data_IF_469411998445
#
_entry.id   IF_469411998445
#
_cell.length_a   1.000
_cell.length_b   1.000
_cell.length_c   1.000
_cell.angle_alpha   90.00
_cell.angle_beta   90.00
_cell.angle_gamma   90.00
#
_symmetry.space_group_name_H-M   'P 1'
#
loop_
_entity.id
_entity.type
_entity.pdbx_description
1 polymer ?
#
# COMPACT_ATOMS: atom_id res chain seq x y z
N UNK A 1 -19.59 61.34 -42.01
CA UNK A 1 -19.98 60.52 -42.73
C UNK A 1 -20.86 59.46 -41.44
N UNK A 2 -22.38 58.82 -41.58
CA UNK A 2 -23.08 58.60 -41.06
C UNK A 2 -22.59 56.90 -41.02
N UNK A 3 -22.23 55.92 -40.41
CA UNK A 3 -21.93 54.50 -40.49
C UNK A 3 -23.49 54.06 -39.87
N UNK A 4 -24.38 54.05 -41.05
CA UNK A 4 -25.60 53.36 -41.22
C UNK A 4 -25.22 51.49 -40.93
N UNK A 5 -25.47 51.05 -39.70
CA UNK A 5 -25.81 50.05 -39.43
C UNK A 5 -26.96 49.36 -39.72
N UNK A 6 -26.69 48.59 -40.91
CA UNK A 6 -27.50 47.63 -41.56
C UNK A 6 -28.06 46.13 -40.81
N UNK A 7 -29.10 46.82 -39.79
CA UNK A 7 -29.80 45.71 -39.17
C UNK A 7 -30.43 43.78 -39.94
N UNK A 8 -29.24 43.17 -39.69
CA UNK A 8 -28.93 42.03 -40.56
C UNK A 8 -30.35 41.22 -39.27
N UNK A 9 -31.81 41.41 -39.75
CA UNK A 9 -32.44 40.76 -39.22
C UNK A 9 -32.50 39.30 -40.20
N UNK A 10 -31.83 38.22 -39.45
CA UNK A 10 -31.73 36.98 -39.93
C UNK A 10 -30.22 35.84 -39.41
N UNK A 11 -29.23 36.26 -38.96
CA UNK A 11 -27.87 36.29 -38.97
C UNK A 11 -28.02 35.51 -37.74
N UNK A 12 -28.79 36.97 -36.76
CA UNK A 12 -28.64 36.41 -35.15
C UNK A 12 -29.16 34.93 -34.59
N UNK A 13 -30.27 34.50 -35.79
CA UNK A 13 -31.16 33.03 -35.51
C UNK A 13 -29.49 32.06 -35.69
N UNK A 14 -28.74 32.64 -36.80
CA UNK A 14 -27.33 31.47 -37.34
C UNK A 14 -26.64 31.78 -36.21
N UNK A 15 -25.98 32.51 -35.33
CA UNK A 15 -24.81 32.89 -34.95
C UNK A 15 -25.66 32.19 -33.13
N UNK A 16 -27.09 32.31 -32.66
CA UNK A 16 -27.56 31.21 -31.81
C UNK A 16 -27.14 30.22 -31.79
N UNK A 17 -27.58 29.86 -32.71
CA UNK A 17 -27.42 28.30 -32.95
C UNK A 17 -25.96 27.82 -33.17
N UNK A 18 -25.32 28.45 -33.33
CA UNK A 18 -23.11 28.18 -33.61
C UNK A 18 -23.07 28.48 -32.78
N UNK A 19 -23.36 28.98 -31.22
CA UNK A 19 -22.62 29.59 -30.32
C UNK A 19 -23.78 28.29 -29.33
N UNK A 20 -24.64 27.75 -29.55
CA UNK A 20 -25.05 26.44 -29.06
C UNK A 20 -24.18 25.25 -29.16
N UNK A 21 -24.06 25.02 -30.57
CA UNK A 21 -23.57 24.15 -31.04
C UNK A 21 -22.38 23.82 -30.67
N UNK A 22 -20.86 25.12 -30.45
CA UNK A 22 -19.85 25.17 -29.80
C UNK A 22 -19.68 24.86 -28.83
N UNK A 23 -20.44 25.53 -28.01
CA UNK A 23 -20.77 25.27 -26.03
C UNK A 23 -21.34 23.66 -25.96
N UNK A 24 -22.19 23.07 -26.73
CA UNK A 24 -22.40 21.95 -27.07
C UNK A 24 -21.43 20.75 -26.84
N UNK A 25 -20.59 21.26 -27.88
CA UNK A 25 -19.48 20.01 -28.47
C UNK A 25 -18.13 20.45 -27.16
N UNK A 26 -18.05 21.43 -26.69
CA UNK A 26 -16.86 22.13 -26.02
C UNK A 26 -17.23 21.16 -24.30
N UNK A 27 -18.63 21.33 -24.11
CA UNK A 27 -18.93 21.25 -22.58
C UNK A 27 -18.92 19.07 -22.77
N UNK A 28 -19.21 18.49 -24.40
CA UNK A 28 -19.82 17.21 -24.30
C UNK A 28 -17.75 17.05 -24.23
N UNK A 29 -17.22 17.18 -25.11
CA UNK A 29 -15.64 16.87 -24.85
C UNK A 29 -14.98 17.19 -23.32
N UNK A 30 -15.28 18.19 -22.46
CA UNK A 30 -15.00 18.38 -21.23
C UNK A 30 -15.26 16.75 -20.18
N UNK A 31 -16.67 16.76 -20.35
CA UNK A 31 -17.05 15.09 -19.71
C UNK A 31 -16.35 13.90 -20.31
N UNK A 32 -15.83 13.65 -21.17
CA UNK A 32 -15.38 12.43 -21.71
C UNK A 32 -14.22 12.15 -21.19
N UNK A 33 -13.49 13.74 -21.25
CA UNK A 33 -12.12 13.71 -20.81
C UNK A 33 -12.06 13.98 -19.00
N UNK A 34 -12.93 14.49 -18.16
CA UNK A 34 -13.01 14.07 -16.84
C UNK A 34 -13.66 12.77 -16.63
N UNK A 35 -14.67 12.08 -17.15
CA UNK A 35 -14.85 10.48 -17.17
C UNK A 35 -14.21 10.07 -17.11
N UNK A 36 -13.40 9.96 -18.45
CA UNK A 36 -12.01 9.36 -18.55
C UNK A 36 -11.02 8.88 -17.39
N UNK A 37 -10.20 10.57 -16.94
CA UNK A 37 -9.57 10.74 -16.34
C UNK A 37 -10.01 9.63 -14.91
N UNK A 38 -11.11 10.05 -14.19
CA UNK A 38 -11.53 9.46 -13.38
C UNK A 38 -11.77 8.22 -13.28
N UNK A 39 -12.26 7.37 -14.81
CA UNK A 39 -12.15 5.98 -14.65
C UNK A 39 -10.99 5.24 -14.57
N UNK A 40 -9.78 6.08 -15.30
CA UNK A 40 -8.72 6.05 -15.17
C UNK A 40 -8.21 5.54 -13.76
N UNK A 41 -8.18 6.41 -12.69
CA UNK A 41 -7.30 7.05 -11.64
C UNK A 41 -8.17 5.88 -10.81
N UNK A 42 -9.80 5.76 -10.85
CA UNK A 42 -10.58 4.34 -10.10
C UNK A 42 -10.00 2.98 -10.00
N UNK A 43 -9.69 2.56 -11.70
CA UNK A 43 -9.26 1.12 -11.51
C UNK A 43 -7.80 1.04 -11.25
N UNK A 44 -7.10 1.89 -10.44
CA UNK A 44 -5.57 1.63 -9.52
C UNK A 44 -5.97 1.65 -8.77
N UNK A 45 -6.23 0.29 -7.77
CA UNK A 45 -6.40 0.23 -6.23
C UNK A 45 -4.96 -0.20 -5.86
N UNK A 46 -5.05 -0.12 -4.84
CA UNK A 46 -4.18 0.02 -3.88
C UNK A 46 -4.74 -0.80 -2.83
N UNK A 47 -3.99 -2.25 -2.66
CA UNK A 47 -4.63 -3.51 -2.31
C UNK A 47 -3.72 -4.22 -1.74
N UNK A 48 -3.44 -3.82 -0.09
CA UNK A 48 -2.35 -5.16 0.49
C UNK A 48 -2.97 -6.35 1.41
N UNK A 49 -2.35 -7.04 0.76
CA UNK A 49 -2.83 -8.63 1.78
C UNK A 49 -1.98 -9.10 2.44
N UNK A 50 -2.16 -9.09 3.75
CA UNK A 50 -1.69 -9.58 5.29
C UNK A 50 -1.70 -11.42 5.34
N UNK A 51 -0.81 -11.82 5.34
CA UNK A 51 -1.03 -12.84 5.59
C UNK A 51 -0.10 -13.95 6.87
N UNK A 52 0.23 -15.16 7.45
CA UNK A 52 0.84 -15.75 8.07
C UNK A 52 1.16 -15.05 9.42
N UNK A 53 0.23 -14.47 10.26
CA UNK A 53 0.41 -13.42 11.21
C UNK A 53 0.58 -14.53 12.52
N UNK A 54 1.57 -14.19 13.18
CA UNK A 54 2.07 -15.03 14.12
C UNK A 54 3.00 -14.08 15.41
N UNK A 55 1.82 -14.15 16.56
CA UNK A 55 2.76 -13.58 17.09
C UNK A 55 3.29 -14.64 18.70
N UNK A 56 5.04 -14.24 19.17
CA UNK A 56 5.38 -14.98 20.23
C UNK A 56 5.44 -13.79 21.49
N UNK A 57 5.36 -14.43 22.63
CA UNK A 57 5.88 -13.81 24.24
C UNK A 57 6.46 -14.90 24.46
N UNK A 58 8.05 -14.55 24.80
CA UNK A 58 8.80 -15.05 25.46
C UNK A 58 9.23 -14.30 26.85
N UNK A 59 9.66 -14.85 28.04
CA UNK A 59 9.56 -14.43 29.48
C UNK A 59 10.91 -13.62 29.85
N UNK A 60 10.73 -12.25 28.76
CA UNK A 60 11.82 -11.21 29.05
C UNK A 60 11.60 -10.29 28.83
N UNK A 61 12.23 -9.00 29.00
CA UNK A 61 11.77 -7.71 28.66
C UNK A 61 11.82 -7.55 27.06
N UNK A 62 10.44 -6.51 26.86
CA UNK A 62 10.74 -6.57 25.02
C UNK A 62 10.04 -8.08 24.47
N UNK A 63 9.88 -8.88 25.16
CA UNK A 63 9.92 -10.26 24.48
C UNK A 63 8.65 -10.51 23.67
N UNK A 64 7.88 -9.71 23.01
CA UNK A 64 6.95 -9.47 22.20
C UNK A 64 7.34 -9.66 21.10
N UNK A 65 7.62 -10.82 19.88
CA UNK A 65 7.72 -10.58 18.21
C UNK A 65 6.67 -11.07 17.74
N UNK A 66 5.93 -10.40 16.85
CA UNK A 66 5.05 -10.20 15.53
C UNK A 66 5.84 -10.38 14.82
N UNK A 67 5.40 -11.65 13.74
CA UNK A 67 5.91 -11.46 12.08
C UNK A 67 4.61 -11.72 11.29
N UNK A 68 4.89 -11.33 10.16
CA UNK A 68 3.58 -11.42 9.01
C UNK A 68 4.33 -11.19 7.85
N UNK A 69 3.82 -11.66 6.66
CA UNK A 69 4.16 -11.46 5.46
C UNK A 69 3.30 -10.77 5.05
N UNK A 70 3.44 -9.76 4.36
CA UNK A 70 2.94 -8.41 3.45
C UNK A 70 2.81 -8.74 2.26
N UNK A 71 1.89 -8.41 0.93
CA UNK A 71 2.01 -8.59 -0.35
C UNK A 71 1.23 -7.25 -0.90
N UNK A 72 1.69 -6.50 -1.63
CA UNK A 72 0.91 -5.66 -2.62
C UNK A 72 0.50 -5.97 -3.68
N UNK A 73 -0.94 -6.62 -3.69
CA UNK A 73 -2.10 -6.99 -4.96
C UNK A 73 -2.51 -6.06 -5.60
N UNK A 74 -2.27 -4.54 -5.27
CA UNK A 74 -2.61 -3.65 -6.09
C UNK A 74 -1.98 -3.44 -6.86
N UNK A 75 -1.76 -2.28 -8.05
CA UNK A 75 -1.65 -1.67 -9.45
C UNK A 75 -0.86 -0.57 -9.24
N UNK A 76 -0.89 0.07 -8.03
CA UNK A 76 -0.07 1.00 -7.42
C UNK A 76 1.43 0.05 -6.26
N UNK A 77 2.64 1.10 -6.17
CA UNK A 77 3.19 1.03 -4.98
C UNK A 77 2.75 1.56 -3.91
N UNK A 78 2.73 0.80 -2.63
CA UNK A 78 2.15 1.15 -1.48
C UNK A 78 3.22 1.40 -0.55
N UNK A 79 3.35 2.01 0.56
CA UNK A 79 4.45 2.27 1.48
C UNK A 79 3.82 1.82 2.73
N UNK A 80 3.72 1.12 3.90
CA UNK A 80 3.11 0.79 4.92
C UNK A 80 4.10 2.22 5.92
N UNK A 81 3.42 3.13 6.48
CA UNK A 81 3.29 4.00 6.93
C UNK A 81 3.43 3.93 9.38
N UNK A 82 2.46 3.02 9.12
CA UNK A 82 2.06 3.00 10.66
C UNK A 82 1.46 1.22 10.83
N UNK A 83 1.92 0.96 11.88
CA UNK A 83 1.55 -0.55 12.18
C UNK A 83 1.06 -0.30 13.54
N UNK A 84 -0.04 -0.91 13.90
CA UNK A 84 -0.83 -1.11 15.05
C UNK A 84 -1.19 -2.24 15.75
N UNK A 85 -0.39 -2.53 16.63
CA UNK A 85 -0.96 -3.97 17.41
C UNK A 85 -1.56 -3.42 18.37
N UNK A 86 -2.81 -4.46 18.58
CA UNK A 86 -3.59 -3.57 19.68
C UNK A 86 -4.04 -2.37 20.03
N UNK A 87 -4.16 -1.56 19.26
CA UNK A 87 -4.37 -0.29 18.64
C UNK A 87 -3.13 0.58 19.56
N UNK A 88 -1.81 0.25 19.94
CA UNK A 88 -0.44 0.83 20.00
C UNK A 88 0.13 0.76 18.89
N UNK A 89 0.34 1.52 18.71
CA UNK A 89 1.85 1.87 17.42
C UNK A 89 3.01 1.39 17.73
N UNK A 90 3.58 0.77 16.71
CA UNK A 90 4.92 0.15 17.13
C UNK A 90 5.74 1.67 16.13
N UNK A 91 7.02 1.22 17.03
CA UNK A 91 7.83 2.34 16.81
C UNK A 91 8.79 2.00 14.98
N UNK A 92 8.75 2.08 14.16
CA UNK A 92 9.65 2.33 12.92
C UNK A 92 10.99 1.63 13.50
N UNK A 93 11.83 2.28 14.12
CA UNK A 93 12.80 1.47 14.72
C UNK A 93 12.78 -0.07 15.89
N UNK A 94 11.66 -0.51 15.37
CA UNK A 94 11.71 -2.22 15.90
C UNK A 94 11.06 -2.79 14.66
N UNK A 95 10.95 -2.50 13.46
CA UNK A 95 10.52 -2.99 12.09
C UNK A 95 11.85 -3.48 11.66
N UNK A 96 11.76 -4.63 11.30
CA UNK A 96 12.65 -5.62 10.42
C UNK A 96 11.97 -6.24 9.43
N UNK A 97 12.33 -5.79 7.68
CA UNK A 97 11.77 -6.26 6.37
C UNK A 97 12.74 -7.05 6.07
N UNK A 98 12.37 -7.71 4.95
CA UNK A 98 12.73 -8.81 3.99
C UNK A 98 12.22 -9.00 2.89
N UNK A 99 12.68 -8.40 1.79
CA UNK A 99 11.85 -8.19 0.10
C UNK A 99 12.93 -8.00 -1.00
N UNK A 100 12.06 -8.58 -1.90
CA UNK A 100 13.29 -8.92 -3.27
C UNK A 100 13.35 -10.48 -3.62
N UNK A 101 13.98 -10.26 -4.72
CA UNK A 101 14.61 -11.89 -5.00
C UNK A 101 16.17 -11.74 -5.45
N UNK A 102 16.79 -12.55 -4.34
CA UNK A 102 18.43 -13.04 -4.06
C UNK A 102 18.69 -13.59 -3.38
N UNK A 103 19.80 -14.69 -3.64
CA UNK A 103 20.68 -15.29 -2.70
C UNK A 103 20.49 -14.51 -1.46
N UNK A 104 19.69 -15.01 -0.47
CA UNK A 104 19.56 -14.39 1.01
C UNK A 104 18.09 -12.97 1.31
N UNK A 105 17.63 -13.24 0.05
CA UNK A 105 15.91 -12.28 0.43
C UNK A 105 14.91 -12.80 -0.13
N UNK A 106 13.72 -12.48 0.83
CA UNK A 106 12.71 -13.28 1.08
C UNK A 106 11.83 -13.62 0.18
N UNK A 107 12.02 -13.06 -1.22
CA UNK A 107 10.91 -13.58 -2.55
C UNK A 107 10.26 -15.27 -2.45
N UNK A 108 11.12 -15.69 -2.12
CA UNK A 108 10.45 -17.56 -2.04
C UNK A 108 10.16 -17.78 -0.66
N UNK A 109 10.24 -16.94 0.38
CA UNK A 109 9.18 -17.36 2.06
C UNK A 109 8.29 -16.81 1.85
N UNK A 110 7.72 -15.52 1.14
CA UNK A 110 6.76 -14.29 1.03
C UNK A 110 5.58 -15.43 0.51
N UNK A 111 5.62 -16.29 -0.39
CA UNK A 111 5.01 -17.41 -0.73
C UNK A 111 3.95 -18.57 0.55
N UNK A 112 4.62 -18.77 1.47
CA UNK A 112 5.35 -19.78 1.98
C UNK A 112 4.23 -20.32 3.29
N UNK A 113 2.90 -20.83 3.08
CA UNK A 113 2.48 -21.60 4.47
C UNK A 113 3.56 -21.89 5.58
N UNK A 114 4.40 -22.13 5.62
CA UNK A 114 5.44 -22.27 6.55
C UNK A 114 5.33 -21.55 7.71
N UNK A 115 5.09 -21.76 9.04
CA UNK A 115 4.85 -21.04 10.12
C UNK A 115 6.40 -20.50 9.88
N UNK A 116 6.25 -19.03 10.18
CA UNK A 116 7.07 -17.94 10.41
C UNK A 116 8.17 -18.34 12.28
N UNK A 117 9.08 -18.25 11.82
CA UNK A 117 9.90 -18.83 13.50
C UNK A 117 9.71 -17.65 14.33
N UNK A 118 10.14 -18.00 15.60
CA UNK A 118 10.48 -16.93 16.69
C UNK A 118 11.66 -16.16 16.15
N UNK A 119 12.60 -17.34 15.91
CA UNK A 119 14.08 -16.46 16.27
C UNK A 119 14.35 -15.83 14.82
N UNK A 120 13.85 -14.48 14.82
CA UNK A 120 14.25 -13.50 13.85
C UNK A 120 15.60 -12.63 15.36
N UNK A 121 16.71 -12.87 14.35
CA UNK A 121 17.47 -11.79 15.23
C UNK A 121 17.20 -10.47 14.25
N UNK A 122 17.90 -9.32 14.73
CA UNK A 122 17.88 -7.84 14.34
C UNK A 122 18.01 -8.15 12.73
N UNK A 123 19.24 -8.66 12.45
CA UNK A 123 19.58 -8.53 11.34
C UNK A 123 19.46 -9.95 10.32
N UNK A 124 18.60 -10.89 11.18
CA UNK A 124 18.76 -12.33 9.82
C UNK A 124 17.74 -12.92 10.65
N UNK A 125 16.82 -13.66 9.68
CA UNK A 125 15.90 -15.05 9.90
C UNK A 125 15.89 -16.12 9.24
N UNK A 126 15.72 -17.45 10.01
CA UNK A 126 15.98 -18.70 9.15
C UNK A 126 14.27 -19.20 8.83
N UNK A 127 14.26 -19.29 7.54
CA UNK A 127 13.11 -20.07 7.29
C UNK A 127 13.29 -21.04 6.50
N UNK A 128 12.71 -21.96 6.97
CA UNK A 128 12.48 -23.28 6.37
C UNK A 128 14.18 -23.71 5.86
N UNK A 129 15.03 -23.34 6.86
CA UNK A 129 16.67 -24.01 6.34
C UNK A 129 17.27 -23.14 5.97
N UNK A 130 16.82 -22.14 5.13
CA UNK A 130 17.24 -20.80 4.67
C UNK A 130 17.46 -19.66 5.63
N UNK A 131 18.54 -19.11 5.54
CA UNK A 131 18.75 -17.85 6.04
C UNK A 131 18.58 -16.59 5.09
N UNK A 132 17.71 -15.61 5.74
CA UNK A 132 17.50 -14.35 4.98
C UNK A 132 17.51 -13.06 5.92
N UNK A 133 18.17 -12.41 4.99
CA UNK A 133 18.54 -11.14 5.70
C UNK A 133 17.96 -10.31 5.39
N UNK A 134 17.66 -9.62 6.76
CA UNK A 134 16.88 -8.36 7.24
C UNK A 134 17.27 -6.61 7.36
N UNK A 135 16.56 -5.85 6.78
CA UNK A 135 16.64 -4.61 7.03
C UNK A 135 15.98 -4.06 7.97
N UNK A 136 16.59 -3.10 9.23
CA UNK A 136 15.70 -2.69 9.83
C UNK A 136 15.69 -1.29 9.84
N UNK A 137 14.33 -0.90 10.47
CA UNK A 137 14.83 0.45 11.42
C UNK A 137 13.61 1.60 9.84
N UNK A 138 13.38 0.85 9.22
CA UNK A 138 12.79 1.60 7.66
C UNK A 138 11.37 1.30 7.74
N UNK A 139 10.62 2.04 7.46
CA UNK A 139 9.20 1.77 6.48
C UNK A 139 9.59 0.77 5.15
N UNK A 140 7.94 -0.58 5.01
CA UNK A 140 8.30 -1.27 3.69
C UNK A 140 7.56 -0.40 2.63
N UNK A 141 7.66 -0.30 2.04
CA UNK A 141 7.67 0.20 0.52
C UNK A 141 7.91 -1.32 -0.05
N UNK A 142 6.56 -1.28 -1.08
CA UNK A 142 5.98 -2.59 -1.73
C UNK A 142 5.99 -1.70 -3.05
N UNK A 143 5.97 -1.80 -4.32
CA UNK A 143 6.21 -2.53 -5.46
C UNK A 143 4.68 -2.91 -6.06
N UNK A 144 4.11 -2.98 -7.38
CA UNK A 144 3.27 -3.95 -7.89
C UNK A 144 4.14 -5.22 -7.72
N UNK A 145 3.22 -6.16 -7.01
CA UNK A 145 3.39 -7.72 -6.83
C UNK A 145 4.45 -7.98 -6.12
N UNK A 146 5.07 -6.93 -5.77
CA UNK A 146 6.23 -7.29 -4.22
C UNK A 146 5.75 -7.36 -3.06
N UNK A 147 5.97 -8.06 -2.26
CA UNK A 147 5.94 -8.38 -1.22
C UNK A 147 7.16 -8.55 -0.19
N UNK A 148 6.58 -8.60 0.84
CA UNK A 148 8.31 -8.98 2.80
C UNK A 148 7.44 -9.15 3.11
N UNK A 149 8.44 -9.92 3.90
CA UNK A 149 8.04 -10.77 5.58
C UNK A 149 8.68 -9.19 6.49
N UNK A 150 7.81 -9.22 7.69
CA UNK A 150 8.03 -8.26 8.32
C UNK A 150 7.79 -8.72 10.23
N UNK A 151 8.87 -8.53 10.52
CA UNK A 151 9.12 -8.04 11.72
C UNK A 151 9.02 -7.13 12.88
N UNK A 152 8.49 -7.51 14.10
CA UNK A 152 8.00 -5.93 14.72
C UNK A 152 8.72 -6.76 16.25
N UNK A 153 9.74 -6.25 16.94
CA UNK A 153 10.19 -6.21 17.87
C UNK A 153 9.25 -5.42 19.29
N UNK A 154 9.83 -5.51 20.66
CA UNK A 154 8.73 -5.04 21.29
C UNK A 154 7.28 -4.85 20.97
N UNK A 155 6.65 -5.75 20.50
CA UNK A 155 5.47 -5.91 19.87
C UNK A 155 4.20 -5.13 20.42
N UNK A 156 3.80 -3.53 20.37
CA UNK A 156 2.65 -3.04 21.04
C UNK A 156 2.00 -3.77 22.26
N UNK A 157 2.45 -3.48 23.60
CA UNK A 157 2.39 -3.99 24.91
C UNK A 157 1.55 -5.50 25.04
N UNK A 158 2.08 -5.99 24.20
CA UNK A 158 2.01 -7.93 24.46
C UNK A 158 2.44 -8.22 25.51
N UNK A 159 1.54 -8.99 26.51
CA UNK A 159 2.42 -9.36 27.63
C UNK A 159 2.17 -10.81 27.98
N UNK A 160 2.91 -11.65 28.55
CA UNK A 160 3.20 -12.56 28.79
C UNK A 160 1.57 -13.47 29.59
N UNK A 161 0.73 -12.93 29.65
CA UNK A 161 -0.77 -12.64 30.16
C UNK A 161 -1.43 -12.70 29.33
N UNK A 162 -0.92 -12.20 28.01
CA UNK A 162 -2.09 -12.81 26.56
C UNK A 162 -1.72 -13.41 25.46
N UNK A 163 -0.37 -14.31 25.75
CA UNK A 163 -0.39 -15.57 25.24
C UNK A 163 -1.26 -16.85 26.13
N UNK A 164 -1.92 -17.38 25.09
CA UNK A 164 -2.92 -18.55 25.16
C UNK A 164 -1.49 -20.04 25.42
N UNK A 165 -0.47 -19.89 24.84
CA UNK A 165 0.62 -21.03 24.98
C UNK A 165 1.57 -20.36 25.18
N UNK A 166 2.76 -20.13 26.42
CA UNK A 166 3.98 -19.66 26.64
C UNK A 166 5.17 -20.75 26.01
N UNK A 167 5.71 -20.29 25.14
CA UNK A 167 6.23 -20.77 24.42
C UNK A 167 7.95 -20.22 25.45
N UNK A 168 8.37 -21.37 26.05
CA UNK A 168 9.42 -20.94 26.72
C UNK A 168 11.02 -21.47 26.05
#
# INVERSE_FOLDING_TARGET
>A
MEFKFQKRRGIGNVITTLIILIASVVLGAGVIFFGGSMFSTNTQSEQVKVTNINSWVGSGANNATTAFAIQNVGSKAVTVTDIKLRGIAVPVASWFSCKGSGAGQCATAINVQTPLPYDSTENSVTIGGTLYTMTGNQQVSLSQGEAAIVYLDGAGNINSIDAGNTYA
#
